data_IF_508588415610
#
_entry.id   IF_508588415610
#
_cell.length_a   1.000
_cell.length_b   1.000
_cell.length_c   1.000
_cell.angle_alpha   90.00
_cell.angle_beta   90.00
_cell.angle_gamma   90.00
#
_symmetry.space_group_name_H-M   'P 1'
#
loop_
_entity.id
_entity.type
_entity.pdbx_description
1 polymer ?
#
# COMPACT_ATOMS: atom_id res chain seq x y z
N UNK A 1 -40.51 -6.06 -51.55
CA UNK A 1 -38.67 -6.84 -51.54
C UNK A 1 -38.20 -5.49 -51.64
N UNK A 2 -37.03 -5.34 -51.26
CA UNK A 2 -35.78 -5.49 -49.96
C UNK A 2 -36.07 -4.67 -49.00
N UNK A 3 -36.50 -4.63 -47.08
CA UNK A 3 -36.51 -3.93 -46.30
C UNK A 3 -35.67 -4.68 -45.24
N UNK A 4 -34.40 -5.36 -45.69
CA UNK A 4 -33.85 -6.18 -44.79
C UNK A 4 -32.20 -6.50 -45.15
N UNK A 5 -31.94 -4.85 -44.45
CA UNK A 5 -30.19 -4.88 -44.67
C UNK A 5 -29.97 -4.05 -43.76
N UNK A 6 -30.57 -3.99 -42.78
CA UNK A 6 -29.98 -3.31 -41.52
C UNK A 6 -30.42 -4.17 -39.83
N UNK A 7 -30.28 -5.13 -39.74
CA UNK A 7 -30.20 -5.61 -38.46
C UNK A 7 -28.99 -6.81 -38.80
N UNK A 8 -27.98 -7.03 -38.07
CA UNK A 8 -28.14 -6.52 -36.32
C UNK A 8 -26.79 -6.71 -35.89
N UNK A 9 -25.27 -6.28 -36.65
CA UNK A 9 -24.30 -6.17 -36.59
C UNK A 9 -22.99 -5.46 -35.86
N UNK A 10 -23.55 -4.07 -35.31
CA UNK A 10 -22.55 -3.04 -34.85
C UNK A 10 -23.29 -2.69 -33.45
N UNK A 11 -23.39 -3.46 -32.87
CA UNK A 11 -23.07 -3.14 -31.40
C UNK A 11 -23.73 -2.39 -30.56
N UNK A 12 -24.85 -2.36 -30.15
CA UNK A 12 -25.42 -1.51 -29.07
C UNK A 12 -24.44 -2.41 -27.78
N UNK A 13 -23.09 -1.96 -27.65
CA UNK A 13 -22.36 -2.06 -26.39
C UNK A 13 -23.60 -1.23 -25.72
N UNK A 14 -24.09 -2.21 -24.53
CA UNK A 14 -24.89 -1.49 -23.44
C UNK A 14 -24.69 -0.85 -22.67
N UNK A 15 -24.98 0.32 -23.12
CA UNK A 15 -24.60 2.01 -22.64
C UNK A 15 -25.05 1.95 -21.28
N UNK A 16 -25.81 1.25 -20.39
CA UNK A 16 -26.14 0.57 -19.29
C UNK A 16 -25.42 -0.27 -18.34
N UNK A 17 -24.49 -0.98 -19.13
CA UNK A 17 -23.84 -1.89 -18.58
C UNK A 17 -22.24 -1.23 -18.27
N UNK A 18 -22.01 -0.40 -19.04
CA UNK A 18 -20.86 1.07 -18.62
C UNK A 18 -21.37 1.71 -17.36
N UNK A 19 -22.83 2.14 -16.67
CA UNK A 19 -23.02 2.49 -15.75
C UNK A 19 -23.16 2.05 -14.30
N UNK A 20 -23.18 0.21 -14.49
CA UNK A 20 -23.42 -0.48 -13.92
C UNK A 20 -22.16 -0.87 -13.37
N UNK A 21 -20.88 -0.63 -14.15
CA UNK A 21 -19.16 -1.04 -13.24
C UNK A 21 -18.75 0.71 -12.52
N UNK A 22 -19.95 0.28 -11.76
CA UNK A 22 -19.77 1.48 -10.60
C UNK A 22 -18.98 2.89 -10.58
N UNK A 23 -19.43 3.73 -10.82
CA UNK A 23 -19.35 4.97 -10.67
C UNK A 23 -19.70 5.09 -9.21
N UNK A 24 -18.21 4.71 -8.32
CA UNK A 24 -18.56 5.12 -7.26
C UNK A 24 -18.32 6.32 -6.76
N UNK A 25 -19.09 6.73 -5.53
CA UNK A 25 -19.40 8.20 -5.18
C UNK A 25 -17.83 8.42 -4.78
N UNK A 26 -17.92 9.96 -5.07
CA UNK A 26 -16.40 10.38 -4.36
C UNK A 26 -16.37 10.02 -2.91
N UNK A 27 -17.20 9.92 -2.12
CA UNK A 27 -17.43 9.66 -0.65
C UNK A 27 -16.63 8.60 -0.35
N UNK A 28 -16.89 7.60 -1.37
CA UNK A 28 -16.92 6.00 -1.02
C UNK A 28 -15.50 5.72 -1.48
N UNK A 29 -15.08 6.74 -2.60
CA UNK A 29 -13.56 6.30 -3.01
C UNK A 29 -12.67 7.23 -1.83
N UNK A 30 -12.96 8.37 -1.01
CA UNK A 30 -12.32 8.98 0.22
C UNK A 30 -12.61 8.04 1.30
N UNK A 31 -13.44 7.27 1.60
CA UNK A 31 -13.24 6.22 2.80
C UNK A 31 -12.24 5.44 2.58
N UNK A 32 -12.72 4.69 0.99
CA UNK A 32 -11.81 2.85 0.55
C UNK A 32 -10.28 3.97 0.85
N UNK A 33 -9.70 4.92 0.82
CA UNK A 33 -8.42 5.72 0.57
C UNK A 33 -7.45 5.72 2.02
N UNK A 34 -8.70 6.29 2.73
CA UNK A 34 -8.64 6.49 4.18
C UNK A 34 -8.40 5.54 4.94
N UNK A 35 -9.59 4.11 4.49
CA UNK A 35 -9.23 3.00 5.18
C UNK A 35 -7.87 2.47 5.06
N UNK A 36 -7.49 2.44 3.70
CA UNK A 36 -5.83 1.75 3.37
C UNK A 36 -4.72 2.42 3.81
N UNK A 37 -4.92 3.68 3.86
CA UNK A 37 -4.13 5.09 4.53
C UNK A 37 -3.75 4.20 6.49
N UNK A 38 -5.05 4.02 7.20
CA UNK A 38 -5.38 3.55 8.35
C UNK A 38 -4.57 2.04 8.35
N UNK A 39 -4.42 1.38 7.88
CA UNK A 39 -4.11 0.11 7.52
C UNK A 39 -2.78 -0.22 7.28
N UNK A 40 -1.90 1.03 6.34
CA UNK A 40 -0.77 1.20 6.21
C UNK A 40 -0.36 1.37 7.35
N UNK A 41 -0.59 2.96 8.25
CA UNK A 41 0.15 3.45 9.43
C UNK A 41 0.21 2.52 10.29
N UNK A 42 -0.85 1.42 10.19
CA UNK A 42 -1.30 0.11 11.48
C UNK A 42 -0.23 -0.99 11.28
N UNK A 43 0.27 -0.90 9.66
CA UNK A 43 1.35 -1.96 9.89
C UNK A 43 2.98 -1.40 9.43
N UNK A 44 3.12 -0.35 9.72
CA UNK A 44 4.29 -0.02 10.22
C UNK A 44 4.47 0.39 11.49
N UNK A 45 3.74 0.79 12.00
CA UNK A 45 3.97 0.69 13.92
C UNK A 45 4.06 -0.51 14.25
N UNK A 46 3.08 -1.46 13.83
CA UNK A 46 3.06 -2.76 14.41
C UNK A 46 4.52 -3.26 13.77
N UNK A 47 5.74 -3.15 12.44
CA UNK A 47 6.84 -3.26 12.07
C UNK A 47 7.99 -2.77 13.54
N UNK A 48 7.59 -1.09 13.53
CA UNK A 48 8.50 -1.01 14.58
C UNK A 48 8.18 -1.17 16.15
N UNK A 49 7.46 -1.70 16.51
CA UNK A 49 6.95 -2.29 17.65
C UNK A 49 7.54 -3.91 17.69
N UNK A 50 7.41 -4.23 16.71
CA UNK A 50 8.48 -5.82 16.87
C UNK A 50 9.70 -5.74 16.81
N UNK A 51 10.17 -5.03 15.80
CA UNK A 51 12.25 -4.31 15.66
C UNK A 51 11.85 -4.01 17.32
N UNK A 52 11.66 -3.05 17.94
CA UNK A 52 11.21 -2.84 19.21
C UNK A 52 11.41 -4.01 20.19
N UNK A 53 10.86 -4.35 20.46
CA UNK A 53 10.39 -6.06 21.39
C UNK A 53 11.71 -7.36 20.49
N UNK A 54 11.57 -6.90 19.64
CA UNK A 54 13.11 -8.15 19.48
C UNK A 54 14.31 -7.67 19.96
N UNK A 55 14.84 -6.21 19.44
CA UNK A 55 15.82 -6.12 20.37
C UNK A 55 16.09 -6.04 21.33
N UNK A 56 15.02 -5.68 22.26
CA UNK A 56 15.13 -5.26 23.73
C UNK A 56 14.73 -7.00 24.39
N UNK A 57 14.20 -7.81 23.81
CA UNK A 57 13.73 -9.59 24.15
C UNK A 57 15.56 -10.06 24.16
N UNK A 58 15.95 -9.56 22.71
CA UNK A 58 17.29 -10.42 22.97
C UNK A 58 18.50 -9.76 23.43
N UNK A 59 18.26 -8.52 24.04
CA UNK A 59 19.55 -7.39 24.79
C UNK A 59 20.50 -6.83 23.89
N UNK A 60 19.91 -6.50 22.37
CA UNK A 60 20.93 -6.04 21.37
C UNK A 60 20.40 -4.50 21.26
N UNK A 61 21.79 -3.55 21.63
CA UNK A 61 21.54 -2.26 21.27
C UNK A 61 20.48 -2.17 19.95
N UNK A 62 20.07 -0.78 19.94
CA UNK A 62 18.98 -0.38 19.05
C UNK A 62 19.63 0.30 18.58
N UNK A 63 20.71 1.44 18.88
CA UNK A 63 21.09 2.26 17.90
C UNK A 63 22.88 2.21 17.46
N UNK A 64 22.90 2.50 16.75
CA UNK A 64 24.63 2.23 15.85
C UNK A 64 25.53 3.73 17.16
N UNK A 65 26.74 3.44 16.67
CA UNK A 65 27.22 4.97 17.07
C UNK A 65 27.38 6.19 16.22
N UNK A 66 26.46 6.19 15.05
CA UNK A 66 26.22 6.88 13.97
C UNK A 66 25.31 6.26 13.22
N UNK A 67 23.87 7.08 13.29
CA UNK A 67 22.99 6.89 12.30
C UNK A 67 22.86 7.64 11.31
N UNK A 68 23.35 8.52 10.98
CA UNK A 68 23.81 9.41 9.53
C UNK A 68 23.50 8.25 8.65
N UNK A 69 23.09 9.10 7.26
CA UNK A 69 22.77 7.83 5.90
C UNK A 69 24.78 7.29 5.29
N UNK A 70 25.48 8.09 5.85
CA UNK A 70 26.39 7.76 5.37
C UNK A 70 27.44 6.38 6.67
N UNK A 71 26.85 6.25 7.71
CA UNK A 71 27.36 5.23 8.56
C UNK A 71 26.99 4.06 8.01
N UNK A 72 28.36 3.10 7.96
CA UNK A 72 28.24 1.73 7.55
C UNK A 72 27.77 0.56 8.59
N UNK A 73 27.20 1.11 9.64
CA UNK A 73 26.44 0.49 10.48
C UNK A 73 25.23 1.75 11.45
N UNK A 74 24.02 2.34 11.15
CA UNK A 74 23.02 2.98 11.11
C UNK A 74 22.61 2.95 13.02
N UNK A 75 22.72 0.77 12.88
CA UNK A 75 22.17 0.25 14.34
C UNK A 75 21.25 -0.29 14.12
N UNK A 76 21.21 -1.70 14.78
CA UNK A 76 20.42 -2.57 15.11
C UNK A 76 18.71 -2.19 14.62
N UNK A 77 18.52 -0.85 14.88
CA UNK A 77 16.72 -0.31 14.90
C UNK A 77 16.43 -0.24 13.47
N UNK A 78 17.87 0.74 13.14
CA UNK A 78 17.27 1.26 11.30
C UNK A 78 17.52 0.23 10.67
N UNK A 79 18.38 -0.83 10.71
CA UNK A 79 18.57 -1.53 9.69
C UNK A 79 18.51 -2.54 9.74
N UNK A 80 17.30 -3.08 10.83
CA UNK A 80 16.05 -4.01 10.81
C UNK A 80 14.44 -3.36 10.21
N UNK A 81 14.56 -1.97 10.11
CA UNK A 81 13.32 -1.42 9.65
C UNK A 81 13.24 -1.56 8.02
N UNK A 82 15.03 -0.79 7.92
CA UNK A 82 15.42 -1.16 6.29
C UNK A 82 15.09 -2.19 5.29
N UNK A 83 15.36 -3.56 6.39
CA UNK A 83 15.36 -4.96 5.67
C UNK A 83 13.71 -5.27 5.56
N UNK A 84 12.86 -4.70 6.76
CA UNK A 84 11.86 -5.00 6.78
C UNK A 84 10.91 -4.43 5.50
N UNK A 85 11.40 -3.17 4.58
CA UNK A 85 10.52 -2.40 3.42
C UNK A 85 11.22 -2.50 2.36
N UNK A 86 12.52 -3.87 2.37
CA UNK A 86 13.28 -4.36 1.21
C UNK A 86 12.41 -5.96 1.49
N UNK A 87 11.78 -6.29 1.95
CA UNK A 87 10.44 -7.35 2.02
C UNK A 87 9.27 -7.01 2.14
N UNK A 88 8.82 -6.06 2.37
CA UNK A 88 7.45 -5.49 2.02
C UNK A 88 7.42 -3.56 1.38
N UNK A 89 7.89 -3.16 0.43
CA UNK A 89 8.12 -1.45 0.33
C UNK A 89 6.78 -1.11 0.82
N UNK A 90 5.76 -1.23 0.74
CA UNK A 90 4.55 -0.68 1.37
C UNK A 90 4.75 -0.17 2.81
N UNK A 91 5.67 -0.56 3.55
CA UNK A 91 5.42 -1.15 4.93
C UNK A 91 6.14 0.38 5.41
N UNK A 92 6.70 1.07 4.67
CA UNK A 92 7.27 2.75 4.70
C UNK A 92 6.68 3.76 3.40
N UNK A 93 5.67 4.45 3.40
CA UNK A 93 5.45 5.45 2.90
C UNK A 93 6.39 6.71 3.25
N UNK A 94 7.22 7.56 2.61
CA UNK A 94 8.07 8.69 2.63
C UNK A 94 8.31 8.66 4.51
N UNK A 95 9.94 8.26 4.28
CA UNK A 95 11.03 9.09 5.03
C UNK A 95 11.76 10.56 4.48
#
# INVERSE_FOLDING_TARGET
MVQASLEPLMQKIDFKAIETEAAESVASCLSKEREKEILENRQYVKALLKTTALLGRQGLAFRGHDEGESSANQGNFVETVHLLTEINPDLMKNS
#
